data_IF_914188041939
#
_entry.id   IF_914188041939
#
_cell.length_a   1.000
_cell.length_b   1.000
_cell.length_c   1.000
_cell.angle_alpha   90.00
_cell.angle_beta   90.00
_cell.angle_gamma   90.00
#
_symmetry.space_group_name_H-M   'P 1'
#
loop_
_entity.id
_entity.type
_entity.pdbx_description
1 polymer ?
#
# COMPACT_ATOMS: atom_id res chain seq x y z
N UNK A 1 6.45 9.84 -26.53
CA UNK A 1 6.34 11.10 -27.37
C UNK A 1 7.02 10.87 -28.51
N UNK A 2 7.91 10.57 -28.66
CA UNK A 2 8.60 10.77 -30.27
C UNK A 2 8.45 9.57 -30.99
N UNK A 3 7.47 8.39 -30.33
CA UNK A 3 6.90 7.59 -31.30
C UNK A 3 8.01 6.43 -31.76
N UNK A 4 9.29 6.31 -31.22
CA UNK A 4 10.31 6.05 -31.33
C UNK A 4 11.33 5.19 -30.62
N UNK A 5 10.68 4.72 -29.52
CA UNK A 5 11.35 3.78 -28.50
C UNK A 5 11.66 2.46 -29.11
N UNK A 6 11.03 1.68 -29.70
CA UNK A 6 10.65 0.49 -30.51
C UNK A 6 12.14 0.63 -31.49
N UNK A 7 12.12 1.96 -32.42
CA UNK A 7 13.41 2.30 -33.36
C UNK A 7 14.84 1.88 -32.54
N UNK A 8 14.71 2.88 -31.07
CA UNK A 8 16.41 2.99 -30.18
C UNK A 8 16.67 1.51 -29.66
N UNK A 9 15.66 0.71 -29.34
CA UNK A 9 15.69 -0.63 -28.80
C UNK A 9 16.10 -1.57 -29.81
N UNK A 10 15.60 -1.15 -31.10
CA UNK A 10 16.09 -2.23 -31.98
C UNK A 10 17.74 -1.92 -32.83
N UNK A 11 17.71 -0.67 -32.80
CA UNK A 11 19.17 -0.20 -32.80
C UNK A 11 20.23 -0.42 -31.33
N UNK A 12 20.17 -0.67 -30.57
CA UNK A 12 20.58 -0.88 -29.09
C UNK A 12 20.70 -2.78 -29.40
N UNK A 13 19.83 -3.43 -29.79
CA UNK A 13 19.84 -4.63 -29.65
C UNK A 13 20.68 -5.39 -30.57
N UNK A 14 20.75 -4.72 -31.98
CA UNK A 14 21.39 -4.77 -33.35
C UNK A 14 23.05 -4.67 -32.64
N UNK A 15 23.17 -4.16 -31.87
CA UNK A 15 24.66 -3.54 -31.50
C UNK A 15 25.22 -4.28 -30.43
N UNK A 16 25.11 -5.79 -30.04
CA UNK A 16 25.51 -6.51 -29.15
C UNK A 16 26.89 -6.32 -28.54
N UNK A 17 28.12 -5.65 -29.57
CA UNK A 17 29.36 -5.29 -29.49
C UNK A 17 29.42 -4.75 -28.33
N UNK A 18 28.14 -3.64 -28.16
CA UNK A 18 28.47 -2.77 -27.05
C UNK A 18 27.80 -2.98 -25.97
N UNK A 19 26.93 -3.54 -26.25
CA UNK A 19 25.80 -4.26 -25.27
C UNK A 19 26.15 -5.38 -24.33
N UNK A 20 27.43 -5.88 -24.36
CA UNK A 20 28.30 -6.73 -23.88
C UNK A 20 29.05 -5.89 -23.20
N UNK A 21 29.63 -4.62 -22.92
CA UNK A 21 29.83 -3.78 -21.83
C UNK A 21 28.90 -3.54 -21.07
N UNK A 22 28.01 -3.73 -20.56
CA UNK A 22 26.88 -3.17 -20.32
C UNK A 22 26.03 -4.40 -19.34
N UNK A 23 25.99 -5.67 -19.93
CA UNK A 23 25.14 -7.00 -19.85
C UNK A 23 25.86 -8.15 -20.34
N UNK A 24 25.60 -9.04 -19.47
CA UNK A 24 25.94 -10.34 -19.40
C UNK A 24 25.65 -10.54 -20.55
N UNK A 25 26.13 -12.22 -20.83
CA UNK A 25 25.91 -12.93 -22.23
C UNK A 25 24.74 -13.27 -22.06
N UNK A 26 24.16 -14.14 -20.43
CA UNK A 26 22.65 -14.42 -20.90
C UNK A 26 21.73 -13.53 -20.12
N UNK A 27 22.06 -12.24 -19.81
CA UNK A 27 20.93 -10.68 -20.16
C UNK A 27 19.98 -10.87 -20.60
N UNK A 28 18.49 -10.76 -20.47
CA UNK A 28 17.74 -10.66 -21.44
C UNK A 28 17.80 -9.68 -22.62
N UNK A 29 18.24 -8.87 -22.47
CA UNK A 29 18.95 -7.73 -23.52
C UNK A 29 20.01 -8.31 -24.93
N UNK A 30 20.37 -9.52 -24.38
CA UNK A 30 21.66 -10.25 -25.12
C UNK A 30 20.84 -11.16 -25.85
N UNK A 31 20.14 -11.73 -25.60
CA UNK A 31 19.18 -13.33 -25.73
C UNK A 31 18.12 -12.67 -26.40
N UNK A 32 17.61 -13.81 -26.98
CA UNK A 32 16.34 -13.53 -28.18
C UNK A 32 14.86 -12.92 -28.26
N UNK A 33 14.95 -13.01 -26.71
CA UNK A 33 13.96 -12.22 -25.82
C UNK A 33 13.78 -10.82 -26.01
N UNK A 34 15.43 -10.03 -25.76
CA UNK A 34 15.32 -8.33 -26.44
C UNK A 34 14.60 -8.39 -27.67
N UNK A 35 14.99 -8.83 -28.47
CA UNK A 35 14.65 -8.92 -30.27
C UNK A 35 12.99 -9.29 -29.93
N UNK A 36 12.41 -9.92 -29.16
CA UNK A 36 10.87 -10.17 -29.16
C UNK A 36 10.21 -8.71 -28.50
N UNK A 37 10.61 -8.49 -27.47
CA UNK A 37 10.51 -6.96 -26.53
C UNK A 37 10.39 -6.06 -27.61
N UNK A 38 11.42 -5.70 -28.66
CA UNK A 38 11.55 -4.27 -29.20
C UNK A 38 10.68 -4.74 -30.83
N UNK A 39 10.32 -5.58 -31.20
CA UNK A 39 9.32 -5.82 -31.88
C UNK A 39 7.71 -6.01 -31.50
N UNK A 40 7.38 -6.21 -29.97
CA UNK A 40 6.32 -5.92 -29.21
C UNK A 40 6.01 -3.93 -29.24
N UNK A 41 7.48 -3.24 -28.71
CA UNK A 41 7.43 -2.07 -28.80
C UNK A 41 6.84 -1.16 -29.92
N UNK A 42 7.04 -1.83 -31.02
CA UNK A 42 6.24 -1.24 -32.36
C UNK A 42 4.76 -1.06 -32.10
N UNK A 43 4.17 -1.65 -31.24
CA UNK A 43 2.58 -1.17 -31.13
C UNK A 43 2.49 -0.34 -30.50
N UNK A 44 2.99 0.01 -29.38
CA UNK A 44 3.30 1.76 -29.38
C UNK A 44 3.34 2.68 -29.79
N UNK A 45 3.78 2.47 -30.82
CA UNK A 45 3.51 3.76 -31.35
C UNK A 45 2.46 4.18 -32.25
N UNK A 46 1.31 3.50 -32.09
CA UNK A 46 -0.02 4.29 -32.10
C UNK A 46 -0.44 5.00 -30.72
N UNK A 47 0.23 4.65 -29.74
CA UNK A 47 -0.37 5.57 -28.92
C UNK A 47 -0.02 6.72 -28.42
N UNK A 48 -0.44 8.08 -28.70
CA UNK A 48 -0.46 9.04 -28.44
C UNK A 48 -0.17 9.90 -27.44
N UNK A 49 0.83 9.43 -26.61
CA UNK A 49 1.31 10.15 -25.34
C UNK A 49 1.81 11.27 -25.44
N UNK A 50 1.42 12.77 -24.97
CA UNK A 50 2.22 14.06 -24.68
C UNK A 50 2.27 13.83 -23.05
N UNK A 51 3.48 14.15 -22.68
CA UNK A 51 3.91 14.17 -20.96
C UNK A 51 4.56 15.33 -20.89
N UNK A 52 4.73 16.66 -20.39
CA UNK A 52 4.82 17.95 -19.95
C UNK A 52 6.15 17.67 -19.13
N UNK A 53 7.02 17.40 -19.66
CA UNK A 53 8.13 16.69 -18.73
C UNK A 53 8.84 18.12 -18.15
N UNK A 54 8.38 19.26 -18.74
CA UNK A 54 8.89 20.52 -18.28
C UNK A 54 8.95 20.53 -16.96
N UNK A 55 9.95 20.70 -16.33
CA UNK A 55 10.21 21.13 -14.65
C UNK A 55 9.65 19.92 -13.31
N UNK A 56 9.93 18.93 -13.81
CA UNK A 56 9.90 17.87 -13.21
C UNK A 56 10.74 17.49 -12.88
N UNK A 57 11.56 17.04 -11.55
CA UNK A 57 12.45 16.41 -10.92
C UNK A 57 12.14 14.91 -11.24
N UNK A 58 13.34 14.24 -11.98
CA UNK A 58 12.70 12.67 -12.35
C UNK A 58 13.56 11.86 -11.61
N UNK A 59 14.05 12.46 -10.27
CA UNK A 59 14.83 12.04 -9.57
C UNK A 59 13.99 11.46 -7.82
N UNK A 60 12.86 12.16 -8.26
CA UNK A 60 11.93 12.38 -7.21
C UNK A 60 10.53 11.57 -7.63
N UNK A 61 9.78 11.11 -6.68
CA UNK A 61 8.26 10.03 -7.28
C UNK A 61 7.54 11.30 -7.46
N UNK A 62 7.38 11.35 -9.47
CA UNK A 62 6.70 12.03 -10.08
C UNK A 62 4.96 12.29 -9.36
N UNK A 63 4.68 13.74 -9.32
CA UNK A 63 3.25 13.68 -8.67
C UNK A 63 2.38 13.21 -9.37
N UNK A 64 0.87 12.99 -8.49
CA UNK A 64 -0.03 11.75 -9.46
C UNK A 64 -0.58 12.99 -10.29
N UNK A 65 -1.08 12.50 -11.28
CA UNK A 65 -1.13 13.36 -12.04
C UNK A 65 -2.89 13.02 -12.02
N UNK A 66 -3.72 13.62 -11.67
CA UNK A 66 -5.52 13.71 -11.99
C UNK A 66 -5.73 13.57 -13.08
N UNK A 67 -6.32 12.27 -14.19
CA UNK A 67 -7.45 12.51 -14.88
C UNK A 67 -8.57 11.94 -14.67
N UNK A 68 -9.35 12.22 -13.36
CA UNK A 68 -10.32 11.85 -13.22
C UNK A 68 -11.58 13.20 -13.72
N UNK A 69 -10.93 14.29 -13.99
CA UNK A 69 -11.97 15.35 -14.94
C UNK A 69 -12.06 14.99 -16.33
N UNK A 70 -11.28 14.10 -16.87
CA UNK A 70 -11.43 13.47 -18.63
C UNK A 70 -11.74 12.29 -18.50
N UNK A 71 -12.12 11.32 -17.49
CA UNK A 71 -12.88 10.04 -17.51
C UNK A 71 -13.80 10.42 -16.99
N UNK A 72 -14.46 11.23 -17.78
CA UNK A 72 -16.21 11.06 -17.36
C UNK A 72 -17.09 10.08 -18.53
N UNK A 73 -17.23 8.82 -17.79
CA UNK A 73 -17.58 7.90 -18.33
C UNK A 73 -19.09 8.55 -18.85
N UNK A 74 -19.64 7.93 -19.56
CA UNK A 74 -21.16 8.25 -20.01
C UNK A 74 -21.87 7.12 -19.70
N UNK A 75 -23.64 7.56 -19.56
CA UNK A 75 -24.25 7.05 -18.63
C UNK A 75 -24.21 5.54 -19.10
N UNK A 76 -23.25 4.36 -18.69
CA UNK A 76 -23.60 2.95 -18.60
C UNK A 76 -24.24 1.91 -17.62
N UNK A 77 -25.68 1.85 -17.10
CA UNK A 77 -26.33 1.15 -16.43
C UNK A 77 -25.25 -0.03 -16.34
N UNK A 78 -25.64 0.26 -14.70
CA UNK A 78 -25.02 -1.46 -13.78
C UNK A 78 -23.46 -1.20 -13.31
N UNK A 79 -23.54 -0.02 -11.87
CA UNK A 79 -22.01 -0.62 -11.41
C UNK A 79 -22.58 -0.07 -9.64
N UNK A 80 -23.66 -0.17 -9.04
CA UNK A 80 -23.84 0.46 -7.54
C UNK A 80 -22.58 -0.62 -6.61
N UNK A 81 -22.26 -1.57 -7.02
CA UNK A 81 -22.02 -2.34 -6.26
C UNK A 81 -19.58 -1.50 -6.36
N UNK A 82 -19.29 -1.40 -7.31
CA UNK A 82 -18.15 -0.72 -7.66
C UNK A 82 -17.96 1.08 -7.13
N UNK A 83 -19.20 1.32 -7.25
CA UNK A 83 -19.37 3.40 -6.41
C UNK A 83 -19.36 3.47 -4.91
N UNK A 84 -19.87 2.27 -4.63
CA UNK A 84 -20.03 2.42 -3.09
C UNK A 84 -18.41 1.63 -2.41
N UNK A 85 -17.63 0.87 -3.59
CA UNK A 85 -16.18 0.19 -2.96
C UNK A 85 -15.03 1.30 -3.57
N UNK A 86 -15.98 2.06 -4.65
CA UNK A 86 -14.70 3.82 -5.05
C UNK A 86 -14.58 4.47 -3.75
N UNK A 87 -15.87 4.80 -2.96
CA UNK A 87 -16.07 5.68 -2.41
C UNK A 87 -15.45 5.13 -1.08
N UNK A 88 -15.98 3.99 -0.52
CA UNK A 88 -14.85 3.64 0.61
C UNK A 88 -13.56 3.72 0.38
N UNK A 89 -12.79 3.21 -0.93
CA UNK A 89 -11.53 3.42 -0.94
C UNK A 89 -11.59 5.29 -1.27
N UNK A 90 -11.77 6.26 -1.09
CA UNK A 90 -11.61 7.41 -1.35
C UNK A 90 -11.42 7.88 -0.01
N UNK A 91 -12.56 7.29 1.09
CA UNK A 91 -12.67 7.87 2.31
C UNK A 91 -11.59 7.73 3.42
N UNK A 92 -11.31 6.02 2.85
CA UNK A 92 -9.74 5.65 3.39
C UNK A 92 -8.80 6.51 3.37
N UNK A 93 -8.49 6.70 1.80
CA UNK A 93 -7.62 7.31 1.20
C UNK A 93 -7.49 8.70 1.91
N UNK A 94 -8.66 9.30 2.29
CA UNK A 94 -8.63 10.62 2.64
C UNK A 94 -8.55 10.89 4.14
N UNK A 95 -8.56 9.61 4.77
CA UNK A 95 -8.48 9.55 6.19
C UNK A 95 -6.70 9.22 6.18
N UNK A 96 -6.02 8.51 5.92
CA UNK A 96 -4.82 7.99 5.61
C UNK A 96 -3.91 9.50 5.14
N UNK A 97 -4.57 10.65 4.22
CA UNK A 97 -4.05 11.64 3.69
C UNK A 97 -3.80 12.75 4.92
N UNK A 98 -4.83 13.07 5.96
CA UNK A 98 -5.09 13.81 7.11
C UNK A 98 -4.59 13.16 8.14
N UNK A 99 -3.98 11.58 8.35
CA UNK A 99 -3.07 11.87 9.09
C UNK A 99 -1.96 12.04 8.57
N UNK A 100 -1.39 11.73 8.01
CA UNK A 100 0.19 12.01 7.28
C UNK A 100 0.48 13.52 7.38
N UNK A 101 -0.66 14.49 6.86
CA UNK A 101 -0.55 16.10 7.36
C UNK A 101 -0.38 16.29 8.54
N UNK A 102 -1.30 15.69 10.00
CA UNK A 102 -1.10 16.22 10.77
C UNK A 102 0.43 15.44 11.17
N UNK A 103 0.97 14.21 11.39
CA UNK A 103 2.24 13.49 11.06
C UNK A 103 3.12 14.59 10.72
N UNK A 104 3.27 15.15 9.81
CA UNK A 104 4.24 16.34 9.30
C UNK A 104 4.09 17.40 10.13
N UNK A 105 2.91 18.03 10.44
CA UNK A 105 2.53 18.71 11.35
C UNK A 105 3.62 18.85 12.73
N UNK A 106 3.16 17.48 13.35
CA UNK A 106 3.73 17.19 14.58
C UNK A 106 5.55 17.25 14.53
N UNK A 107 5.41 16.36 13.09
CA UNK A 107 6.97 16.42 12.76
C UNK A 107 7.76 17.90 12.83
N UNK A 108 7.22 18.93 11.71
CA UNK A 108 7.95 20.32 11.74
C UNK A 108 7.85 20.84 13.11
N UNK A 109 6.58 20.52 13.97
CA UNK A 109 6.49 21.07 15.21
C UNK A 109 7.30 20.44 16.15
N UNK A 110 8.11 19.52 16.37
CA UNK A 110 9.01 18.51 16.95
C UNK A 110 10.74 19.21 16.51
N UNK A 111 10.44 19.97 15.24
CA UNK A 111 11.77 19.85 14.18
C UNK A 111 12.40 21.57 14.64
N UNK A 112 11.10 22.15 14.95
CA UNK A 112 11.62 24.11 15.42
C UNK A 112 11.51 23.67 17.07
N UNK A 113 11.31 22.75 17.72
CA UNK A 113 11.43 22.28 19.11
C UNK A 113 12.88 21.72 19.59
N UNK A 114 13.57 20.85 18.07
CA UNK A 114 14.51 20.91 18.21
C UNK A 114 15.55 21.84 17.82
N UNK A 115 15.04 22.59 17.12
CA UNK A 115 16.11 23.61 16.63
C UNK A 115 16.58 24.91 17.35
N UNK A 116 15.18 25.19 18.55
CA UNK A 116 14.97 26.13 19.67
C UNK A 116 16.05 25.63 20.25
N UNK A 117 15.90 24.47 21.15
CA UNK A 117 16.52 23.94 22.11
C UNK A 117 18.19 23.75 21.68
N UNK A 118 19.01 23.32 20.41
CA UNK A 118 20.12 23.49 19.99
C UNK A 118 20.84 25.19 19.80
N UNK A 119 20.15 25.87 19.58
CA UNK A 119 20.49 27.46 19.44
C UNK A 119 19.93 27.78 21.09
N UNK A 120 19.30 27.15 22.09
CA UNK A 120 19.44 27.82 23.36
C UNK A 120 20.94 27.00 24.43
N UNK A 121 21.22 26.05 23.92
CA UNK A 121 22.48 25.23 24.64
C UNK A 121 23.78 25.47 23.85
N UNK A 122 23.45 26.14 23.05
CA UNK A 122 24.52 26.79 22.15
C UNK A 122 25.31 28.25 22.95
N UNK A 123 23.88 28.76 23.28
CA UNK A 123 23.82 30.17 24.34
C UNK A 123 25.23 29.93 25.14
N UNK A 124 24.31 28.70 25.97
CA UNK A 124 24.68 27.93 27.29
C UNK A 124 25.95 27.63 27.44
N UNK A 125 26.50 26.74 26.47
CA UNK A 125 28.22 26.45 26.06
C UNK A 125 28.93 28.02 26.02
N UNK A 126 28.14 29.11 24.94
CA UNK A 126 28.95 30.57 25.22
C UNK A 126 28.92 31.15 26.74
N UNK A 127 27.55 31.12 27.22
CA UNK A 127 28.05 31.50 29.07
C UNK A 127 28.34 31.36 29.80
N UNK A 128 28.84 29.48 29.71
CA UNK A 128 29.65 28.80 30.41
C UNK A 128 31.26 28.90 30.46
N UNK A 129 31.44 29.36 28.90
CA UNK A 129 33.23 29.98 28.23
C UNK A 129 33.40 30.88 29.01
N UNK A 130 32.56 32.26 28.94
CA UNK A 130 32.70 33.32 29.00
C UNK A 130 33.02 33.35 30.77
N UNK A 131 31.67 32.71 31.54
CA UNK A 131 31.98 32.27 32.82
C UNK A 131 33.64 31.64 33.43
N UNK A 132 33.97 30.33 33.08
CA UNK A 132 35.10 30.33 32.67
C UNK A 132 36.32 30.88 32.55
N UNK A 133 36.37 31.89 31.66
CA UNK A 133 37.23 32.97 31.07
C UNK A 133 37.68 34.20 32.56
N UNK A 134 36.10 34.02 32.73
CA UNK A 134 36.09 35.70 34.11
C UNK A 134 36.50 34.70 35.48
N UNK A 135 36.58 33.46 35.74
CA UNK A 135 37.50 32.14 36.93
C UNK A 135 38.66 32.73 36.59
N UNK A 136 38.96 32.65 35.57
CA UNK A 136 40.47 31.93 35.71
C UNK A 136 41.21 33.84 36.03
N UNK A 137 40.72 34.72 35.49
CA UNK A 137 40.93 36.22 35.56
C UNK A 137 41.38 36.58 37.58
N UNK A 138 39.70 36.14 38.00
CA UNK A 138 39.93 36.23 39.39
C UNK A 138 41.10 35.31 39.94
N UNK A 139 41.05 34.36 39.74
CA UNK A 139 42.52 33.18 40.07
C UNK A 139 43.64 34.06 40.04
N UNK A 140 43.82 34.51 38.61
CA UNK A 140 45.13 35.18 38.77
C UNK A 140 44.92 36.41 39.40
N UNK A 141 44.01 37.30 39.69
CA UNK A 141 43.98 38.59 40.50
C UNK A 141 44.83 37.91 41.87
N UNK A 142 44.08 37.18 42.29
CA UNK A 142 44.27 36.23 43.49
C UNK A 142 45.51 35.47 44.00
N UNK A 143 46.21 35.40 43.02
CA UNK A 143 47.43 35.15 43.07
C UNK A 143 48.42 36.13 43.16
N UNK A 144 48.32 37.20 42.34
CA UNK A 144 48.93 38.61 42.12
C UNK A 144 48.48 39.16 43.49
N UNK A 145 47.24 39.34 43.97
CA UNK A 145 47.76 40.37 45.52
C UNK A 145 47.84 38.79 46.39
N UNK A 146 48.29 37.95 46.35
CA UNK A 146 48.53 37.19 47.53
C UNK A 146 50.29 37.43 47.29
N UNK A 147 50.68 36.96 46.41
CA UNK A 147 52.77 37.53 45.51
C UNK A 147 52.68 39.01 46.38
N UNK A 148 51.77 40.31 46.10
CA UNK A 148 51.84 41.41 47.10
C UNK A 148 51.35 41.51 48.43
N UNK A 149 50.65 40.59 49.17
CA UNK A 149 50.74 40.90 50.33
C UNK A 149 51.75 39.93 50.88
N UNK A 150 52.67 38.88 50.43
CA UNK A 150 53.53 37.93 51.20
C UNK A 150 54.80 39.42 51.00
N UNK A 151 54.96 40.63 49.94
CA UNK A 151 55.80 42.08 49.75
C UNK A 151 55.19 42.43 51.21
N UNK A 152 54.86 42.49 51.30
CA UNK A 152 54.10 43.79 52.54
C UNK A 152 54.38 43.27 54.22
N UNK A 153 54.60 41.69 54.04
CA UNK A 153 54.33 41.04 55.62
C UNK A 153 55.62 41.09 56.06
N UNK A 154 56.76 41.38 55.85
CA UNK A 154 57.88 41.21 55.83
C UNK A 154 58.58 42.64 57.09
N UNK A 155 57.74 43.88 57.30
CA UNK A 155 57.77 44.95 58.24
C UNK A 155 56.67 45.65 58.83
N UNK A 156 56.42 45.10 59.80
CA UNK A 156 56.66 46.29 61.12
C UNK A 156 56.48 45.54 62.29
N UNK A 157 57.04 45.57 63.60
CA UNK A 157 57.49 45.03 64.96
C UNK A 157 56.18 45.69 65.92
N UNK A 158 56.28 44.95 67.08
CA UNK A 158 55.52 45.12 68.13
C UNK A 158 54.46 45.34 68.78
N UNK A 159 54.00 44.01 69.15
CA UNK A 159 53.43 45.03 70.91
C UNK A 159 52.07 45.20 71.41
N UNK A 160 51.15 44.14 71.90
CA UNK A 160 49.79 44.84 72.61
C UNK A 160 48.42 44.57 71.38
N UNK A 161 48.42 43.42 71.24
CA UNK A 161 46.63 43.04 70.78
C UNK A 161 46.93 41.25 71.02
N UNK A 162 46.56 40.83 71.91
CA UNK A 162 46.28 39.46 72.05
C UNK A 162 44.58 39.04 71.56
N UNK A 163 43.80 40.63 71.72
CA UNK A 163 42.27 39.86 71.44
C UNK A 163 42.13 40.52 70.08
N UNK A 164 42.95 41.03 69.24
CA UNK A 164 42.94 41.68 68.07
C UNK A 164 43.08 40.47 67.00
N UNK A 165 44.06 39.23 67.21
CA UNK A 165 44.04 38.78 66.37
C UNK A 165 43.27 37.58 66.42
N UNK A 166 42.85 37.15 67.59
CA UNK A 166 41.48 36.33 68.00
C UNK A 166 40.45 36.85 67.35
N UNK A 167 40.09 38.24 67.02
CA UNK A 167 38.98 39.22 66.91
C UNK A 167 38.86 38.75 64.88
N UNK A 168 40.71 38.84 64.31
CA UNK A 168 40.73 38.69 63.41
C UNK A 168 40.44 37.59 62.37
N UNK A 169 40.75 36.53 63.44
CA UNK A 169 40.55 34.44 63.02
C UNK A 169 39.13 34.93 63.31
N UNK A 170 38.47 35.10 64.10
CA UNK A 170 36.81 34.96 64.29
C UNK A 170 36.21 35.73 62.78
N UNK A 171 36.55 37.14 62.92
CA UNK A 171 35.64 37.39 61.78
C UNK A 171 36.06 36.67 59.93
N UNK A 172 37.36 36.11 60.16
CA UNK A 172 37.48 35.17 58.56
C UNK A 172 36.58 33.91 59.07
N UNK A 173 36.47 33.45 59.80
CA UNK A 173 35.79 32.06 60.05
C UNK A 173 34.37 32.48 60.04
N UNK A 174 33.69 33.72 60.26
CA UNK A 174 32.39 34.35 60.60
C UNK A 174 32.11 34.39 58.78
N UNK A 175 32.98 34.91 57.70
CA UNK A 175 33.28 35.32 56.28
C UNK A 175 33.01 33.78 55.60
N UNK A 176 34.16 32.70 55.96
CA UNK A 176 33.92 31.22 55.59
C UNK A 176 32.66 31.08 55.86
N UNK A 177 32.38 31.13 57.06
CA UNK A 177 30.98 29.96 57.57
C UNK A 177 29.90 30.44 56.52
N UNK A 178 29.77 32.03 56.01
CA UNK A 178 28.60 32.64 55.66
C UNK A 178 28.81 32.36 53.92
N UNK A 179 29.85 32.13 53.75
CA UNK A 179 30.19 31.99 51.88
C UNK A 179 29.70 30.29 51.39
N UNK A 180 30.34 29.52 52.87
CA UNK A 180 29.61 28.18 52.41
C UNK A 180 28.49 28.20 52.88
N UNK A 181 27.31 29.06 53.77
CA UNK A 181 26.22 28.67 53.42
C UNK A 181 25.33 29.39 52.38
N UNK A 182 26.00 30.35 51.50
CA UNK A 182 25.56 31.17 50.58
C UNK A 182 25.40 29.66 49.21
N UNK A 183 27.11 29.23 49.50
CA UNK A 183 27.13 28.01 48.46
C UNK A 183 26.06 26.95 48.37
N UNK A 184 25.36 26.56 49.53
CA UNK A 184 24.56 25.59 50.39
C UNK A 184 23.16 25.90 49.56
N UNK A 185 23.13 27.28 50.02
CA UNK A 185 21.69 28.02 49.45
C UNK A 185 21.86 28.14 47.93
N UNK A 186 22.76 28.17 47.32
CA UNK A 186 22.38 27.94 46.05
C UNK A 186 22.62 26.58 44.87
N UNK A 187 23.19 25.58 45.70
CA UNK A 187 22.96 24.16 45.36
C UNK A 187 21.63 23.65 46.13
N UNK A 188 20.81 23.79 46.97
CA UNK A 188 19.51 24.08 47.38
C UNK A 188 18.46 24.44 46.11
N UNK A 189 18.76 25.58 45.82
CA UNK A 189 17.96 25.85 44.72
C UNK A 189 18.01 25.24 43.33
N UNK A 190 19.20 24.84 42.78
CA UNK A 190 19.61 23.37 41.95
C UNK A 190 18.57 22.43 42.36
N UNK A 191 18.88 22.06 43.36
CA UNK A 191 18.54 21.06 43.80
C UNK A 191 16.67 20.91 43.49
N UNK A 192 16.49 21.95 44.04
CA UNK A 192 14.83 22.05 43.85
C UNK A 192 14.51 21.92 42.29
N UNK A 193 15.32 23.19 41.25
CA UNK A 193 14.75 23.09 39.76
C UNK A 193 15.02 21.48 39.68
N UNK A 194 16.24 20.75 39.29
CA UNK A 194 16.55 19.23 39.18
C UNK A 194 15.25 18.88 39.19
N UNK A 195 14.94 18.72 40.57
CA UNK A 195 13.55 17.40 41.28
C UNK A 195 12.34 18.10 40.24
N UNK A 196 11.82 19.73 40.20
CA UNK A 196 11.08 20.00 39.23
C UNK A 196 10.64 19.46 38.30
N UNK A 197 11.80 19.34 37.47
CA UNK A 197 12.27 19.24 36.05
C UNK A 197 11.97 17.26 36.06
N UNK A 198 11.99 16.34 36.66
CA UNK A 198 12.55 15.00 37.16
C UNK A 198 10.85 14.91 37.07
N UNK A 199 10.04 15.68 38.16
CA UNK A 199 8.92 15.19 38.04
C UNK A 199 7.68 15.27 37.10
N UNK A 200 8.27 16.39 36.32
CA UNK A 200 7.52 16.77 34.89
C UNK A 200 8.14 15.76 34.02
N UNK A 201 8.96 15.18 33.97
CA UNK A 201 9.65 14.64 32.56
C UNK A 201 9.10 13.21 33.13
N UNK A 202 8.31 12.47 34.49
CA UNK A 202 8.29 11.49 35.17
C UNK A 202 6.71 11.34 34.65
N UNK A 203 6.01 12.54 34.96
CA UNK A 203 4.58 12.85 34.20
C UNK A 203 4.67 12.65 32.97
N UNK A 204 5.29 13.27 32.11
CA UNK A 204 4.99 13.03 30.45
C UNK A 204 4.99 12.03 30.11
N UNK A 205 6.41 10.78 30.82
CA UNK A 205 6.68 9.67 30.60
C UNK A 205 5.16 8.49 31.21
N UNK A 206 4.74 9.05 32.37
CA UNK A 206 3.46 7.93 33.01
C UNK A 206 2.42 7.69 31.39
N UNK A 207 2.39 9.32 31.06
CA UNK A 207 1.41 9.98 30.22
C UNK A 207 1.64 9.06 29.00
N UNK A 208 2.79 8.97 28.32
CA UNK A 208 2.82 8.47 27.59
C UNK A 208 2.70 6.66 27.18
N UNK A 209 2.93 6.16 28.39
CA UNK A 209 2.40 4.61 28.72
C UNK A 209 0.99 4.75 28.91
N UNK A 210 0.64 5.51 29.23
CA UNK A 210 -0.97 5.49 29.38
C UNK A 210 -1.42 5.34 28.05
N UNK A 211 -1.42 6.39 27.48
CA UNK A 211 -1.51 6.78 25.67
C UNK A 211 -1.09 5.07 24.88
N UNK A 212 0.25 4.69 24.91
CA UNK A 212 0.47 3.48 24.45
C UNK A 212 -0.20 2.34 24.93
N UNK A 213 -0.75 2.36 26.06
CA UNK A 213 -1.70 0.93 27.01
C UNK A 213 -2.78 0.99 26.10
N UNK A 214 -3.38 2.41 26.04
CA UNK A 214 -5.02 2.48 24.97
C UNK A 214 -4.66 2.03 23.73
N UNK A 215 -3.69 2.51 23.32
CA UNK A 215 -3.52 2.15 21.60
C UNK A 215 -3.46 0.62 21.74
N UNK A 216 -2.69 0.31 22.47
CA UNK A 216 -2.27 -0.95 22.46
C UNK A 216 -3.84 -1.92 22.77
N UNK A 217 -4.62 -1.45 23.37
CA UNK A 217 -5.63 -2.27 23.82
C UNK A 217 -6.21 -2.18 22.83
N UNK A 218 -6.96 -0.84 21.73
CA UNK A 218 -7.75 -0.35 20.62
C UNK A 218 -6.93 -1.46 19.84
N UNK A 219 -5.76 -1.86 19.10
CA UNK A 219 -5.34 -3.02 18.68
C UNK A 219 -5.47 -4.34 19.13
N UNK A 220 -5.63 -4.69 20.21
CA UNK A 220 -6.16 -6.08 20.38
C UNK A 220 -7.17 -6.21 19.87
N UNK A 221 -8.54 -5.30 20.17
CA UNK A 221 -10.43 -5.39 20.30
C UNK A 221 -9.88 -5.80 18.59
N UNK A 222 -8.87 -4.65 17.53
CA UNK A 222 -9.40 -4.93 16.30
C UNK A 222 -9.08 -6.51 15.81
N UNK A 223 -7.51 -7.17 16.52
CA UNK A 223 -7.51 -8.31 16.43
C UNK A 223 -8.19 -9.24 16.36
N UNK A 224 -9.19 -9.21 17.33
CA UNK A 224 -10.40 -10.03 17.67
C UNK A 224 -11.29 -9.84 17.23
N UNK A 225 -12.03 -8.62 16.53
CA UNK A 225 -13.02 -8.54 15.86
C UNK A 225 -12.98 -9.17 13.95
N UNK A 226 -11.45 -8.85 14.07
CA UNK A 226 -10.90 -9.52 12.60
C UNK A 226 -10.79 -11.00 12.30
N UNK A 227 -10.41 -11.71 13.51
CA UNK A 227 -10.74 -12.77 13.96
C UNK A 227 -12.34 -13.59 13.91
N UNK A 228 -12.86 -12.86 14.39
CA UNK A 228 -14.83 -13.09 14.36
C UNK A 228 -14.99 -13.12 12.66
N UNK A 229 -14.34 -12.02 12.04
CA UNK A 229 -14.92 -11.54 10.90
C UNK A 229 -14.42 -12.66 9.82
N UNK A 230 -13.24 -13.35 10.32
CA UNK A 230 -12.60 -14.55 9.61
C UNK A 230 -13.51 -15.73 9.79
N UNK A 231 -13.67 -16.04 11.13
CA UNK A 231 -14.45 -17.29 11.22
C UNK A 231 -16.10 -17.10 10.49
N UNK A 232 -16.71 -16.07 10.63
CA UNK A 232 -17.81 -15.70 9.52
C UNK A 232 -17.69 -16.19 7.79
N UNK A 233 -16.55 -15.16 7.80
CA UNK A 233 -16.41 -15.40 6.39
C UNK A 233 -15.89 -16.89 5.70
N UNK A 234 -15.48 -17.84 7.05
CA UNK A 234 -14.63 -19.24 6.28
C UNK A 234 -16.24 -19.58 6.97
N UNK A 235 -17.27 -19.74 7.66
CA UNK A 235 -18.73 -20.46 7.73
C UNK A 235 -19.70 -20.18 6.40
N UNK A 236 -19.46 -18.74 5.99
CA UNK A 236 -20.15 -18.28 4.58
C UNK A 236 -19.68 -19.11 3.12
N UNK A 237 -18.17 -19.16 3.27
CA UNK A 237 -17.77 -20.07 2.43
C UNK A 237 -17.76 -21.31 1.88
N UNK A 238 -18.28 -22.19 3.41
CA UNK A 238 -18.30 -23.60 3.56
C UNK A 238 -19.60 -23.73 3.16
N UNK A 239 -20.72 -23.05 3.25
CA UNK A 239 -22.20 -23.01 2.93
C UNK A 239 -22.10 -22.84 1.44
N UNK A 240 -21.75 -21.98 0.56
CA UNK A 240 -21.69 -21.37 -0.07
C UNK A 240 -21.24 -22.57 -1.13
N UNK A 241 -19.97 -23.26 -1.00
CA UNK A 241 -19.38 -24.55 -1.56
C UNK A 241 -20.38 -25.83 -1.10
N UNK A 242 -20.84 -25.45 -0.32
CA UNK A 242 -22.28 -27.02 -0.45
C UNK A 242 -23.01 -26.76 -1.53
N UNK A 243 -23.65 -25.34 -1.44
CA UNK A 243 -24.90 -24.92 -2.62
C UNK A 243 -24.39 -25.19 -3.44
N UNK A 244 -23.13 -24.84 -3.70
CA UNK A 244 -22.27 -24.84 -5.39
C UNK A 244 -22.24 -26.39 -5.56
N UNK A 245 -22.06 -27.39 -4.58
CA UNK A 245 -21.78 -28.58 -4.56
C UNK A 245 -23.33 -29.41 -5.38
N UNK A 246 -24.12 -29.02 -4.67
CA UNK A 246 -25.86 -29.63 -4.38
C UNK A 246 -26.06 -28.86 -6.42
N UNK A 247 -26.19 -28.04 -6.25
CA UNK A 247 -26.17 -26.96 -8.00
C UNK A 247 -25.82 -27.89 -8.73
N UNK A 248 -24.34 -28.25 -8.63
CA UNK A 248 -23.35 -28.92 -9.77
C UNK A 248 -23.86 -30.65 -9.80
N UNK A 249 -24.68 -31.38 -9.06
CA UNK A 249 -24.87 -32.69 -8.92
C UNK A 249 -26.40 -32.39 -9.71
N UNK A 250 -27.42 -31.30 -9.38
CA UNK A 250 -28.97 -31.18 -10.01
C UNK A 250 -28.31 -30.79 -11.38
N UNK A 251 -27.03 -30.32 -11.94
CA UNK A 251 -27.04 -29.90 -13.44
C UNK A 251 -26.17 -31.29 -13.66
N UNK A 252 -25.45 -32.02 -13.32
CA UNK A 252 -25.42 -33.36 -14.12
C UNK A 252 -26.88 -34.45 -14.19
N UNK A 253 -27.66 -34.56 -13.36
CA UNK A 253 -28.39 -35.28 -13.55
C UNK A 253 -29.48 -34.94 -14.89
N UNK A 254 -29.22 -33.01 -14.68
CA UNK A 254 -30.39 -32.74 -16.25
C UNK A 254 -29.64 -32.51 -17.15
N UNK A 255 -28.10 -32.61 -17.02
CA UNK A 255 -27.52 -32.90 -18.45
C UNK A 255 -27.78 -34.39 -18.96
N UNK A 256 -28.15 -35.46 -18.24
CA UNK A 256 -28.13 -36.84 -18.05
C UNK A 256 -29.49 -37.03 -18.79
N UNK A 257 -30.66 -36.42 -18.17
CA UNK A 257 -31.88 -36.45 -18.91
C UNK A 257 -32.21 -36.00 -20.10
N UNK A 258 -31.79 -34.76 -20.44
CA UNK A 258 -31.26 -34.34 -21.74
C UNK A 258 -30.68 -35.15 -22.92
N UNK A 259 -29.60 -35.77 -22.17
CA UNK A 259 -28.92 -36.94 -23.14
C UNK A 259 -29.79 -38.13 -23.29
N UNK A 260 -30.08 -38.58 -22.66
CA UNK A 260 -31.80 -39.66 -22.62
C UNK A 260 -32.48 -39.20 -23.21
N UNK A 261 -33.06 -37.92 -23.83
CA UNK A 261 -34.73 -37.48 -24.11
C UNK A 261 -33.78 -37.53 -25.96
N UNK A 262 -32.61 -36.43 -25.90
CA UNK A 262 -31.60 -36.69 -27.16
C UNK A 262 -31.54 -38.26 -27.89
N UNK A 263 -31.69 -39.19 -27.17
CA UNK A 263 -31.26 -40.21 -27.84
C UNK A 263 -32.88 -40.78 -28.47
N UNK A 264 -33.97 -40.65 -27.43
CA UNK A 264 -35.20 -41.10 -27.49
C UNK A 264 -35.68 -40.59 -28.96
N UNK A 265 -35.09 -38.96 -28.96
CA UNK A 265 -35.75 -38.50 -29.63
C UNK A 265 -35.22 -39.16 -31.16
N UNK A 266 -33.87 -39.47 -31.16
CA UNK A 266 -33.48 -40.28 -32.24
C UNK A 266 -33.56 -41.50 -32.94
N UNK A 267 -34.35 -42.10 -32.12
CA UNK A 267 -34.94 -43.24 -32.11
C UNK A 267 -36.41 -43.12 -32.63
N UNK A 268 -37.13 -42.09 -32.26
CA UNK A 268 -38.17 -41.79 -32.70
C UNK A 268 -38.18 -41.10 -34.35
N UNK A 269 -37.04 -40.48 -34.60
CA UNK A 269 -36.71 -39.84 -36.20
C UNK A 269 -36.84 -41.28 -36.95
N UNK A 270 -35.29 -42.14 -36.51
CA UNK A 270 -35.34 -43.44 -36.80
C UNK A 270 -36.94 -44.43 -37.47
N UNK A 271 -37.58 -44.25 -36.45
CA UNK A 271 -39.06 -45.31 -36.83
C UNK A 271 -39.81 -44.54 -37.75
N UNK A 272 -39.63 -43.04 -37.75
CA UNK A 272 -40.58 -41.93 -38.15
C UNK A 272 -40.31 -42.35 -40.04
N UNK A 273 -38.75 -42.47 -39.80
CA UNK A 273 -38.32 -42.29 -41.90
C UNK A 273 -38.80 -44.09 -41.98
N UNK A 274 -38.49 -45.04 -41.23
CA UNK A 274 -39.15 -46.43 -41.38
C UNK A 274 -40.49 -46.30 -41.95
N UNK A 275 -41.32 -45.51 -41.30
CA UNK A 275 -42.87 -46.19 -41.03
C UNK A 275 -43.54 -45.14 -42.64
N UNK A 276 -42.37 -43.98 -43.09
CA UNK A 276 -42.85 -43.48 -44.47
C UNK A 276 -41.80 -44.02 -45.14
N UNK A 277 -41.16 -44.94 -45.41
CA UNK A 277 -40.94 -45.60 -46.68
C UNK A 277 -41.65 -46.55 -46.60
N UNK A 278 -42.09 -47.56 -45.86
CA UNK A 278 -43.29 -48.74 -45.76
C UNK A 278 -44.98 -47.73 -46.63
N UNK A 279 -44.87 -46.90 -45.96
CA UNK A 279 -46.25 -46.37 -46.51
C UNK A 279 -46.06 -45.54 -47.95
N UNK A 280 -44.64 -45.44 -48.64
CA UNK A 280 -44.57 -45.16 -50.01
C UNK A 280 -44.61 -46.32 -51.01
N UNK A 281 -43.88 -47.53 -50.29
CA UNK A 281 -43.88 -48.79 -50.50
C UNK A 281 -45.45 -49.37 -51.18
N UNK A 282 -45.84 -49.22 -49.80
CA UNK A 282 -47.55 -49.75 -50.04
C UNK A 282 -48.24 -48.79 -51.13
N UNK A 283 -48.33 -47.20 -51.42
CA UNK A 283 -48.49 -46.74 -51.67
C UNK A 283 -48.18 -46.97 -53.57
N UNK A 284 -47.22 -47.17 -53.59
CA UNK A 284 -46.32 -47.57 -54.84
C UNK A 284 -47.26 -49.13 -55.38
N UNK A 285 -46.73 -50.02 -54.86
CA UNK A 285 -48.05 -51.20 -54.76
C UNK A 285 -49.10 -51.24 -55.27
N UNK A 286 -50.15 -50.49 -54.17
CA UNK A 286 -51.48 -49.90 -54.63
C UNK A 286 -51.80 -49.29 -55.49
N UNK A 287 -50.80 -48.53 -56.09
CA UNK A 287 -50.82 -47.91 -57.54
C UNK A 287 -50.67 -48.72 -58.84
N UNK A 288 -50.33 -49.91 -58.57
CA UNK A 288 -49.08 -50.82 -59.79
C UNK A 288 -50.64 -51.56 -59.88
N UNK A 289 -51.14 -52.27 -58.35
CA UNK A 289 -51.99 -53.23 -58.43
C UNK A 289 -53.32 -52.18 -58.91
N UNK A 290 -53.92 -50.98 -58.75
CA UNK A 290 -54.80 -50.58 -59.71
C UNK A 290 -54.69 -49.95 -61.20
N UNK A 291 -53.49 -50.16 -61.59
CA UNK A 291 -52.79 -50.14 -63.08
C UNK A 291 -53.33 -51.40 -63.48
N UNK A 292 -52.68 -52.62 -63.08
CA UNK A 292 -52.49 -53.90 -63.65
C UNK A 292 -54.13 -54.51 -63.68
N UNK A 293 -55.31 -54.07 -62.38
CA UNK A 293 -56.47 -53.73 -62.60
C UNK A 293 -57.34 -53.66 -63.51
N UNK A 294 -56.81 -52.32 -63.76
CA UNK A 294 -57.48 -51.35 -65.25
C UNK A 294 -57.08 -51.85 -66.16
N UNK A 295 -55.69 -52.41 -66.64
CA UNK A 295 -55.65 -52.89 -68.02
C UNK A 295 -55.91 -54.13 -67.96
N UNK A 296 -56.26 -55.35 -67.35
CA UNK A 296 -56.92 -56.31 -67.10
C UNK A 296 -58.71 -56.24 -67.64
N UNK A 297 -59.23 -55.15 -66.72
CA UNK A 297 -60.49 -54.58 -67.28
C UNK A 297 -60.72 -54.14 -68.65
N UNK A 298 -59.99 -53.03 -68.93
CA UNK A 298 -59.92 -53.16 -70.66
C UNK A 298 -59.71 -54.35 -71.84
N UNK A 299 -58.53 -54.96 -71.08
CA UNK A 299 -58.60 -56.52 -72.01
C UNK A 299 -59.55 -57.08 -72.28
N UNK A 300 -60.55 -57.69 -71.04
CA UNK A 300 -61.56 -58.04 -71.01
C UNK A 300 -62.82 -57.22 -71.57
N UNK A 301 -62.80 -55.92 -71.52
CA UNK A 301 -64.03 -55.14 -72.18
C UNK A 301 -64.22 -55.27 -74.39
N UNK A 302 -62.50 -55.60 -74.07
CA UNK A 302 -62.25 -55.26 -75.42
C UNK A 302 -62.41 -57.34 -76.16
N UNK A 303 -62.68 -58.13 -75.38
CA UNK A 303 -62.81 -59.36 -75.51
C UNK A 303 -64.40 -59.55 -75.82
N UNK A 304 -65.10 -59.31 -74.77
CA UNK A 304 -66.80 -58.89 -74.87
C UNK A 304 -66.81 -57.97 -75.83
N UNK A 305 -66.59 -56.75 -76.28
CA UNK A 305 -66.67 -56.15 -77.34
C UNK A 305 -66.43 -57.17 -78.88
N UNK A 306 -65.55 -57.45 -78.68
CA UNK A 306 -65.05 -58.71 -79.91
C UNK A 306 -66.56 -59.68 -80.32
N UNK A 307 -66.32 -60.66 -78.87
CA UNK A 307 -67.25 -61.31 -79.08
C UNK A 307 -69.18 -60.98 -79.32
N UNK A 308 -69.04 -59.73 -79.29
CA UNK A 308 -70.58 -59.07 -79.49
C UNK A 308 -70.44 -58.76 -81.02
N UNK A 309 -69.28 -58.22 -81.91
CA UNK A 309 -69.19 -58.45 -83.14
C UNK A 309 -69.43 -59.55 -84.03
N UNK A 310 -69.16 -60.91 -83.36
CA UNK A 310 -69.57 -61.89 -83.80
C UNK A 310 -70.80 -62.62 -84.01
N UNK A 311 -71.71 -62.20 -83.15
CA UNK A 311 -73.10 -62.64 -83.25
C UNK A 311 -73.85 -61.47 -83.71
#
# INVERSE_FOLDING_TARGET
MQKKLSEYMKALINRKDLMSEFYEPNALMMEEEGAIISGLLVGLNVIDANFCMKGEDLDSQVGVIDFSMYLKEGPIAKSSEEDVQITAILDQKNYVEELNRQLSATVNNLQTKVDALEKSNTKLTEELAVANNRIITMQEEMERMKDDSTLFSKGNKHDRTADGQTLSEVRKHLKEETQLRQDIEKELEVQIGMRQEMEMAMKMLDKDVCEKQDALAALRQQLDDLRALKHELSFKLQSSDLAVKQKTELNSRLEEKTNQMAATIKQLEQRLRVVERDRLEAENANRLFKQEFGDKIESLQMEVDQLRKQW
#
